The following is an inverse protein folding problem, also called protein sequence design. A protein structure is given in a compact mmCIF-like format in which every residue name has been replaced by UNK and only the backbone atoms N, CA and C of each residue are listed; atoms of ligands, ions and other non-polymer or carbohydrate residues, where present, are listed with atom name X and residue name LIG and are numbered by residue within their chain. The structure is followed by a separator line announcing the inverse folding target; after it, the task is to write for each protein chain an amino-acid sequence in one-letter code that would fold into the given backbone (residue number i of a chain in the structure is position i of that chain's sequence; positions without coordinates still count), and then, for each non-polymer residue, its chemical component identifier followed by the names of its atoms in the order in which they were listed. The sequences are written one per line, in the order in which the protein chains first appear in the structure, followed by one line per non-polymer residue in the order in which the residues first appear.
data_IF_325911143730
#
_entry.id   IF_325911143730
#
_cell.length_a   1.000
_cell.length_b   1.000
_cell.length_c   1.000
_cell.angle_alpha   90.00
_cell.angle_beta   90.00
_cell.angle_gamma   90.00
#
_symmetry.space_group_name_H-M   'P 1'
#
loop_
_entity.id
_entity.type
_entity.pdbx_description
1 polymer ?
#
# COMPACT_ATOMS: atom_id res chain seq x y z
N UNK A 1 -4.85 21.53 -0.59
CA UNK A 1 -4.35 20.59 -0.23
C UNK A 1 -4.36 20.55 1.69
N UNK A 2 -5.20 19.51 2.02
CA UNK A 2 -5.50 19.64 3.78
C UNK A 2 -4.57 18.32 4.16
N UNK A 3 -3.39 18.27 4.36
CA UNK A 3 -3.22 16.96 5.36
C UNK A 3 -3.95 17.37 6.89
N UNK A 4 -5.15 16.59 7.05
CA UNK A 4 -5.27 16.30 8.33
C UNK A 4 -4.67 15.32 9.02
N UNK A 5 -4.23 15.22 10.20
CA UNK A 5 -4.00 15.19 10.98
C UNK A 5 -5.54 13.90 11.28
N UNK A 6 -4.60 11.69 11.36
CA UNK A 6 -6.00 10.81 11.66
C UNK A 6 -5.34 9.80 11.86
N UNK A 7 -4.40 9.92 13.49
CA UNK A 7 -4.37 8.34 13.66
C UNK A 7 -5.92 8.01 14.18
N UNK A 8 -5.59 6.78 13.82
CA UNK A 8 -6.29 5.52 14.36
C UNK A 8 -7.15 4.51 13.17
N UNK A 9 -6.23 4.05 12.79
CA UNK A 9 -6.32 2.19 12.56
C UNK A 9 -5.29 1.61 12.20
N UNK A 10 -4.70 0.79 13.28
CA UNK A 10 -3.30 0.63 12.83
C UNK A 10 -3.66 -0.82 11.99
N UNK A 11 -3.49 -0.74 10.27
CA UNK A 11 -3.62 -1.62 9.59
C UNK A 11 -2.41 -2.94 9.94
N UNK A 12 -3.08 -3.93 10.18
CA UNK A 12 -2.34 -5.07 10.41
C UNK A 12 -0.70 -5.21 9.44
N UNK A 13 -1.04 -4.68 8.13
CA UNK A 13 0.48 -4.63 7.39
C UNK A 13 1.30 -3.54 7.60
N UNK A 14 0.93 -2.10 8.72
CA UNK A 14 1.52 -0.78 8.46
C UNK A 14 3.02 -1.07 9.23
N UNK A 15 3.42 -2.20 9.89
CA UNK A 15 4.82 -2.40 10.64
C UNK A 15 5.31 -3.11 9.05
N UNK A 16 5.10 -3.67 8.21
CA UNK A 16 6.05 -4.77 7.06
C UNK A 16 6.08 -3.17 5.94
N UNK A 17 5.12 -2.60 6.22
CA UNK A 17 5.12 -1.46 5.18
C UNK A 17 6.34 -0.67 5.89
N UNK A 18 6.09 -0.24 7.14
CA UNK A 18 7.04 0.73 7.71
C UNK A 18 8.98 0.13 7.56
N UNK A 19 9.04 -1.44 7.66
CA UNK A 19 10.36 -2.08 7.25
C UNK A 19 10.52 -1.87 6.17
N UNK A 20 9.85 -2.09 5.17
CA UNK A 20 10.20 -1.92 4.19
C UNK A 20 10.49 -0.50 3.56
N UNK A 21 10.19 0.13 4.11
CA UNK A 21 10.45 1.68 3.71
C UNK A 21 11.69 2.04 4.63
N UNK A 22 12.22 1.42 5.63
CA UNK A 22 13.23 1.83 6.19
C UNK A 22 14.50 0.97 5.49
N UNK A 23 14.08 -0.14 4.51
CA UNK A 23 14.93 -1.15 3.91
C UNK A 23 16.17 0.15 2.71
N UNK A 24 17.35 -0.14 2.61
CA UNK A 24 18.33 0.72 1.23
C UNK A 24 17.74 0.10 0.18
N UNK A 25 16.84 -0.96 0.10
CA UNK A 25 16.73 -1.81 -1.58
C UNK A 25 15.59 -0.80 -1.83
N UNK A 26 15.00 -0.12 -1.06
CA UNK A 26 13.55 0.23 -1.08
C UNK A 26 13.79 1.46 -1.84
N UNK A 27 14.83 2.08 -1.72
CA UNK A 27 15.16 3.67 -1.18
C UNK A 27 14.12 4.03 -2.53
N UNK A 28 13.75 3.59 -3.58
CA UNK A 28 12.51 4.19 -4.42
C UNK A 28 11.43 4.05 -4.75
N UNK A 29 11.58 3.29 -3.38
CA UNK A 29 9.82 3.31 -3.00
C UNK A 29 8.96 4.12 -2.18
N UNK A 30 7.79 4.70 -3.22
CA UNK A 30 6.90 5.51 -2.49
C UNK A 30 5.72 4.64 -2.26
N UNK A 31 4.87 4.85 -0.88
CA UNK A 31 3.86 4.43 -0.63
C UNK A 31 2.72 5.51 -0.44
N UNK A 32 1.93 5.24 -1.38
CA UNK A 32 0.69 5.88 -0.76
C UNK A 32 -0.70 5.46 -0.48
N UNK A 33 -1.30 6.04 0.23
CA UNK A 33 -2.41 5.57 1.36
C UNK A 33 -3.68 6.54 0.91
N UNK A 34 -4.57 5.78 0.49
CA UNK A 34 -6.08 6.49 0.38
C UNK A 34 -6.81 6.09 1.32
N UNK A 35 -7.76 7.04 1.83
CA UNK A 35 -8.43 7.05 2.76
C UNK A 35 -9.94 5.73 2.08
N UNK A 36 -10.46 4.66 2.58
CA UNK A 36 -10.92 4.36 1.77
C UNK A 36 -12.61 4.67 2.28
N UNK A 37 -12.62 5.33 3.13
CA UNK A 37 -14.10 6.05 2.96
C UNK A 37 -14.32 7.36 2.44
N UNK A 38 -13.19 8.04 2.24
CA UNK A 38 -13.26 9.77 1.97
C UNK A 38 -12.83 9.75 1.05
N UNK A 39 -11.96 8.57 -0.11
CA UNK A 39 -11.10 8.55 -1.40
C UNK A 39 -11.79 7.87 -2.63
N UNK A 40 -13.09 7.98 -2.75
CA UNK A 40 -13.98 7.18 -3.89
C UNK A 40 -13.72 7.42 -5.30
N UNK A 41 -13.38 8.40 -5.43
CA UNK A 41 -12.89 8.84 -6.83
C UNK A 41 -11.75 8.14 -7.65
N UNK A 42 -10.84 8.09 -6.63
CA UNK A 42 -9.64 7.77 -6.64
C UNK A 42 -9.23 5.90 -6.12
N UNK A 43 -10.37 5.57 -5.48
CA UNK A 43 -10.54 3.88 -5.46
C UNK A 43 -10.82 3.68 -6.80
N UNK A 44 -11.44 3.95 -7.38
CA UNK A 44 -12.64 3.24 -8.64
C UNK A 44 -11.76 3.04 -9.77
N UNK A 45 -11.09 3.93 -10.13
CA UNK A 45 -9.93 3.63 -11.46
C UNK A 45 -8.93 2.13 -10.38
N UNK A 46 -8.72 2.17 -9.58
CA UNK A 46 -7.79 1.42 -9.12
C UNK A 46 -8.88 0.15 -8.86
N UNK A 47 -10.46 -0.56 -9.03
CA UNK A 47 -11.07 -1.48 -8.69
C UNK A 47 -10.75 -1.99 -7.12
N UNK A 48 -10.59 -0.89 -6.32
CA UNK A 48 -10.35 -1.21 -4.55
C UNK A 48 -12.09 -1.34 -4.16
N UNK A 49 -12.53 -2.54 -3.93
CA UNK A 49 -13.75 -3.06 -3.52
C UNK A 49 -14.21 -3.59 -2.12
N UNK A 50 -13.09 -3.18 -1.24
CA UNK A 50 -12.37 -3.97 -0.25
C UNK A 50 -11.05 -3.10 1.23
N UNK A 51 -12.04 -3.07 2.01
CA UNK A 51 -10.67 -2.41 2.87
C UNK A 51 -9.18 -2.89 2.61
N UNK A 52 -8.11 -2.57 3.42
CA UNK A 52 -7.08 -3.34 3.59
C UNK A 52 -6.50 -3.97 2.37
N UNK A 53 -6.26 -3.35 1.03
CA UNK A 53 -5.94 -3.30 -0.25
C UNK A 53 -4.85 -2.94 0.12
N UNK A 54 -3.76 -3.54 -0.81
CA UNK A 54 -2.13 -3.53 -1.15
C UNK A 54 -2.05 -3.65 -2.73
N UNK A 55 -1.80 -2.71 -3.66
CA UNK A 55 -1.33 -2.51 -4.77
C UNK A 55 -0.45 -2.39 -5.19
N UNK A 56 0.63 -3.30 -5.88
CA UNK A 56 2.27 -3.05 -6.15
C UNK A 56 2.13 -2.37 -7.46
N UNK A 57 2.90 -1.67 -7.89
CA UNK A 57 3.19 -1.03 -9.07
C UNK A 57 4.25 -0.99 -9.27
N UNK A 58 5.24 -0.93 -10.91
CA UNK A 58 6.04 -0.76 -11.30
C UNK A 58 5.63 0.55 -12.39
N UNK A 59 6.29 1.53 -12.19
CA UNK A 59 5.63 3.19 -13.26
C UNK A 59 4.41 2.95 -13.13
N UNK A 60 4.23 2.59 -14.46
CA UNK A 60 2.42 2.22 -14.54
C UNK A 60 1.76 0.93 -14.60
N UNK A 61 2.38 -0.23 -14.50
CA UNK A 61 2.22 -1.64 -14.69
C UNK A 61 2.06 -2.04 -12.79
N UNK A 62 0.63 -2.57 -13.19
CA UNK A 62 0.31 -3.35 -11.41
C UNK A 62 0.80 -4.78 -11.31
N UNK A 63 1.59 -4.76 -10.75
CA UNK A 63 2.74 -6.33 -10.45
C UNK A 63 1.98 -7.21 -9.46
N UNK A 64 1.06 -6.92 -8.60
CA UNK A 64 0.31 -7.70 -7.72
C UNK A 64 -0.96 -6.77 -6.79
N UNK A 65 -1.21 -7.48 -5.84
CA UNK A 65 -1.64 -6.67 -5.14
C UNK A 65 -2.57 -8.20 -3.72
N UNK A 66 -2.70 -7.48 -2.52
CA UNK A 66 -3.36 -8.03 -1.76
C UNK A 66 -4.44 -7.40 -1.16
N UNK A 67 -5.80 -8.51 -0.24
CA UNK A 67 -6.74 -8.18 -0.43
C UNK A 67 -6.80 -8.35 0.93
N UNK A 68 -7.11 -8.18 2.16
CA UNK A 68 -7.54 -8.26 3.66
C UNK A 68 -6.39 -9.11 4.36
N UNK A 69 -4.93 -9.21 3.57
CA UNK A 69 -4.18 -10.30 3.96
C UNK A 69 -2.93 -9.34 4.94
N UNK A 70 -2.48 -9.55 5.67
CA UNK A 70 -1.70 -8.89 6.71
C UNK A 70 -0.34 -9.83 7.28
N UNK A 71 0.14 -10.82 6.51
CA UNK A 71 1.34 -11.53 7.02
C UNK A 71 2.29 -10.73 6.24
N UNK A 72 3.32 -10.36 7.20
CA UNK A 72 4.37 -9.53 6.87
C UNK A 72 5.46 -10.05 5.70
N UNK A 73 5.17 -11.28 5.63
CA UNK A 73 6.20 -12.06 4.28
C UNK A 73 4.93 -12.22 2.93
N UNK A 74 4.26 -11.78 2.93
CA UNK A 74 2.98 -11.73 1.91
C UNK A 74 3.39 -9.92 1.52
N UNK A 75 3.24 -8.69 2.64
CA UNK A 75 3.63 -7.86 2.25
C UNK A 75 4.73 -7.29 1.60
N UNK A 76 5.70 -8.06 2.15
CA UNK A 76 7.27 -8.02 1.79
C UNK A 76 7.79 -8.52 0.09
N UNK A 77 6.99 -9.88 0.04
CA UNK A 77 7.26 -10.48 -1.53
C UNK A 77 6.60 -9.29 -2.19
N UNK A 78 5.01 -8.88 -1.75
CA UNK A 78 4.54 -7.85 -3.05
C UNK A 78 5.34 -6.82 -3.49
N UNK A 79 6.06 -5.87 -2.19
CA UNK A 79 6.74 -5.13 -2.00
C UNK A 79 8.06 -5.61 -3.48
N UNK A 80 8.52 -6.69 -3.28
CA UNK A 80 9.52 -7.09 -4.17
C UNK A 80 9.46 -7.11 -5.79
N UNK A 81 7.86 -7.14 -5.82
CA UNK A 81 7.51 -6.72 -7.35
C UNK A 81 7.51 -5.44 -7.98
N UNK A 82 7.94 -4.74 -7.11
CA UNK A 82 7.64 -3.27 -7.55
C UNK A 82 9.40 -2.77 -8.14
N UNK A 83 9.91 -3.73 -8.17
CA UNK A 83 11.18 -3.73 -8.50
C UNK A 83 11.97 -4.17 -9.67
N UNK A 84 11.28 -4.48 -10.43
CA UNK A 84 11.23 -5.28 -11.76
C UNK A 84 11.68 -4.35 -12.75
#
# INVERSE_FOLDING_TARGET
MSMRHGARYAAPQQPAIAAAQADPANADLIVFRLDFDGQKAEQRPLRVTGQSTLIAFNGRTETGRLQGESANRAVARLIATTRG
#
